data_IF_932379031499
#
_entry.id   IF_932379031499
#
_cell.length_a   1.000
_cell.length_b   1.000
_cell.length_c   1.000
_cell.angle_alpha   90.00
_cell.angle_beta   90.00
_cell.angle_gamma   90.00
#
_symmetry.space_group_name_H-M   'P 1'
#
loop_
_entity.id
_entity.type
_entity.pdbx_description
1 polymer ?
#
# COMPACT_ATOMS: atom_id res chain seq x y z
N UNK A 1 -18.59 18.00 -79.21
CA UNK A 1 -18.12 18.91 -78.26
C UNK A 1 -18.78 17.72 -76.65
N UNK A 2 -18.11 16.70 -76.79
CA UNK A 2 -18.47 15.66 -75.61
C UNK A 2 -17.74 15.91 -74.70
N UNK A 3 -17.78 16.48 -72.90
CA UNK A 3 -17.10 16.53 -72.17
C UNK A 3 -17.23 15.06 -71.12
N UNK A 4 -16.29 14.40 -71.17
CA UNK A 4 -16.10 13.31 -70.35
C UNK A 4 -16.13 13.69 -69.03
N UNK A 5 -16.76 13.37 -68.08
CA UNK A 5 -17.18 13.28 -66.57
C UNK A 5 -16.46 12.68 -66.25
N UNK A 6 -14.60 12.65 -65.26
CA UNK A 6 -14.24 11.93 -64.88
C UNK A 6 -14.97 11.35 -63.71
N UNK A 7 -15.35 10.16 -63.02
CA UNK A 7 -15.64 10.20 -61.56
C UNK A 7 -14.71 9.82 -60.66
N UNK A 8 -14.26 10.18 -59.43
CA UNK A 8 -13.37 10.15 -58.40
C UNK A 8 -14.03 8.85 -57.86
N UNK A 9 -12.38 7.74 -58.11
CA UNK A 9 -12.69 6.73 -57.32
C UNK A 9 -12.18 6.46 -55.87
N UNK A 10 -13.10 6.56 -54.94
CA UNK A 10 -13.16 6.36 -53.78
C UNK A 10 -12.20 5.27 -53.79
N UNK A 11 -11.22 5.61 -53.13
CA UNK A 11 -10.13 4.54 -52.40
C UNK A 11 -10.10 4.73 -51.11
N UNK A 12 -11.07 3.60 -50.29
CA UNK A 12 -11.30 3.69 -49.07
C UNK A 12 -10.16 3.16 -48.11
N UNK A 13 -9.65 3.46 -48.09
CA UNK A 13 -7.74 2.79 -47.00
C UNK A 13 -8.67 2.84 -45.21
N UNK A 14 -9.20 1.69 -45.19
CA UNK A 14 -9.68 1.12 -43.89
C UNK A 14 -8.17 0.62 -43.57
N UNK A 15 -7.79 1.81 -43.03
CA UNK A 15 -6.53 0.95 -42.18
C UNK A 15 -6.99 0.56 -41.08
N UNK A 16 -6.77 -0.53 -41.05
CA UNK A 16 -7.06 -1.65 -39.76
C UNK A 16 -6.08 -1.29 -38.78
N UNK A 17 -5.84 -0.87 -37.58
CA UNK A 17 -4.92 -0.37 -36.98
C UNK A 17 -4.38 -1.75 -36.30
N UNK A 18 -3.42 -1.99 -36.77
CA UNK A 18 -2.52 -2.59 -36.25
C UNK A 18 -2.05 -2.76 -34.68
N UNK A 19 -2.51 -3.54 -33.61
CA UNK A 19 -1.96 -3.54 -32.44
C UNK A 19 -0.30 -3.22 -32.29
N UNK A 20 -0.86 -2.12 -31.93
CA UNK A 20 1.31 -0.84 -31.60
C UNK A 20 1.88 -2.51 -30.34
N UNK A 21 2.22 -2.87 -31.26
CA UNK A 21 3.90 -3.94 -30.21
C UNK A 21 4.01 -3.53 -29.30
N UNK A 22 4.14 -3.56 -28.23
CA UNK A 22 4.76 -3.36 -26.99
C UNK A 22 6.13 -2.65 -27.13
N UNK A 23 6.65 -1.51 -26.32
CA UNK A 23 7.83 -1.18 -27.16
C UNK A 23 8.68 -1.55 -26.68
N UNK A 24 9.88 -2.45 -27.38
CA UNK A 24 10.93 -3.43 -27.06
C UNK A 24 11.97 -2.22 -26.45
N UNK A 25 11.69 -1.80 -25.16
CA UNK A 25 12.88 -1.26 -24.36
C UNK A 25 12.81 -1.19 -22.92
N UNK A 26 14.10 -1.32 -22.12
CA UNK A 26 13.80 -1.48 -20.33
C UNK A 26 12.77 -0.86 -19.98
N UNK A 27 12.18 0.33 -20.77
CA UNK A 27 11.49 1.47 -20.23
C UNK A 27 9.86 0.90 -20.35
N UNK A 28 9.47 0.12 -21.59
CA UNK A 28 8.47 -0.95 -21.94
C UNK A 28 7.90 -1.86 -20.49
N UNK A 29 9.07 -2.73 -20.72
CA UNK A 29 8.70 -3.53 -19.48
C UNK A 29 8.54 -3.15 -18.27
N UNK A 30 9.08 -2.06 -17.93
CA UNK A 30 8.95 -1.33 -16.49
C UNK A 30 7.61 -0.90 -16.63
N UNK A 31 6.44 -0.24 -17.28
CA UNK A 31 5.59 0.27 -17.49
C UNK A 31 4.54 -1.13 -17.76
N UNK A 32 4.66 -2.30 -18.14
CA UNK A 32 4.16 -3.04 -17.99
C UNK A 32 4.03 -4.07 -17.07
N UNK A 33 5.49 -4.20 -16.57
CA UNK A 33 5.71 -4.34 -15.09
C UNK A 33 4.13 -3.82 -13.57
N UNK A 34 4.48 -2.53 -13.95
CA UNK A 34 3.77 -1.70 -13.27
C UNK A 34 2.13 -1.69 -13.36
N UNK A 35 1.71 -1.94 -14.51
CA UNK A 35 0.58 -2.33 -14.84
C UNK A 35 -0.08 -3.52 -14.17
N UNK A 36 0.82 -4.69 -14.42
CA UNK A 36 0.32 -6.33 -14.56
C UNK A 36 0.20 -5.89 -12.79
N UNK A 37 1.39 -5.48 -11.86
CA UNK A 37 1.90 -4.98 -10.55
C UNK A 37 0.05 -4.51 -9.66
N UNK A 38 0.46 -3.49 -10.35
CA UNK A 38 -1.49 -2.21 -10.10
C UNK A 38 -2.80 -3.35 -10.04
N UNK A 39 -2.72 -4.28 -11.21
CA UNK A 39 -3.67 -5.13 -11.26
C UNK A 39 -3.79 -6.55 -10.48
N UNK A 40 -2.62 -7.12 -9.92
CA UNK A 40 -2.48 -8.18 -9.31
C UNK A 40 -3.04 -7.42 -7.67
N UNK A 41 -2.92 -6.30 -7.29
CA UNK A 41 -2.96 -6.24 -6.08
C UNK A 41 -4.56 -6.17 -5.52
N UNK A 42 -5.66 -5.73 -6.48
CA UNK A 42 -7.19 -6.01 -6.49
C UNK A 42 -7.65 -7.48 -6.05
N UNK A 43 -7.48 -8.12 -7.24
CA UNK A 43 -7.67 -10.23 -6.99
C UNK A 43 -6.76 -10.00 -5.00
N UNK A 44 -5.29 -10.18 -4.93
CA UNK A 44 -4.36 -10.39 -3.95
C UNK A 44 -5.71 -9.74 -2.50
N UNK A 45 -6.31 -8.61 -2.57
CA UNK A 45 -6.98 -7.86 -1.42
C UNK A 45 -8.24 -8.62 -1.71
N UNK A 46 -8.38 -8.94 -2.24
CA UNK A 46 -9.93 -9.73 -2.41
C UNK A 46 -10.14 -10.74 -1.28
N UNK A 47 -8.57 -11.51 -1.77
CA UNK A 47 -8.59 -13.06 -1.50
C UNK A 47 -8.41 -12.67 0.03
N UNK A 48 -7.18 -12.25 -0.21
CA UNK A 48 -6.62 -11.65 1.84
C UNK A 48 -8.28 -11.58 2.71
N UNK A 49 -9.13 -10.80 1.74
CA UNK A 49 -10.25 -10.54 3.03
C UNK A 49 -11.18 -11.75 3.08
N UNK A 50 -11.30 -12.46 1.76
CA UNK A 50 -11.73 -13.72 2.07
C UNK A 50 -11.25 -14.92 3.35
N UNK A 51 -9.87 -14.85 3.00
CA UNK A 51 -8.98 -15.10 3.91
C UNK A 51 -9.22 -14.97 5.11
N UNK A 52 -8.91 -13.35 5.43
CA UNK A 52 -9.14 -13.06 6.97
C UNK A 52 -10.40 -13.49 7.87
N UNK A 53 -11.48 -12.83 7.21
CA UNK A 53 -13.00 -13.71 7.25
C UNK A 53 -13.02 -14.95 8.15
N UNK A 54 -12.63 -15.79 7.24
CA UNK A 54 -12.82 -17.62 6.96
C UNK A 54 -11.88 -17.41 8.70
N UNK A 55 -10.90 -16.71 8.86
CA UNK A 55 -9.84 -17.61 9.75
C UNK A 55 -10.42 -16.75 10.81
N UNK A 56 -10.74 -15.43 10.88
CA UNK A 56 -11.26 -14.58 12.18
C UNK A 56 -12.44 -15.38 12.76
N UNK A 57 -13.36 -16.10 11.45
CA UNK A 57 -14.57 -16.73 12.34
C UNK A 57 -14.15 -18.05 13.04
N UNK A 58 -12.93 -19.13 12.40
CA UNK A 58 -12.23 -20.35 12.85
C UNK A 58 -12.04 -19.74 14.52
N UNK A 59 -11.02 -19.07 14.69
CA UNK A 59 -10.29 -18.75 15.98
C UNK A 59 -11.63 -18.20 16.92
N UNK A 60 -12.74 -17.97 16.69
CA UNK A 60 -13.61 -17.45 17.75
C UNK A 60 -13.50 -16.04 17.87
N UNK A 61 -12.89 -14.87 17.03
CA UNK A 61 -12.67 -13.86 17.45
C UNK A 61 -14.34 -13.17 17.14
N UNK A 62 -15.35 -12.82 18.16
CA UNK A 62 -16.23 -12.37 17.73
C UNK A 62 -15.93 -10.89 17.32
N UNK A 63 -15.23 -10.88 16.51
CA UNK A 63 -14.83 -9.67 15.68
C UNK A 63 -15.73 -8.50 15.47
N UNK A 64 -14.84 -7.44 15.12
CA UNK A 64 -15.46 -6.23 15.05
C UNK A 64 -16.85 -6.17 14.63
N UNK A 65 -17.29 -5.34 14.73
CA UNK A 65 -18.96 -5.17 14.15
C UNK A 65 -19.24 -5.57 12.78
N UNK A 66 -20.30 -6.00 12.09
CA UNK A 66 -20.50 -6.23 11.35
C UNK A 66 -20.01 -4.39 10.08
N UNK A 67 -20.50 -3.47 10.86
CA UNK A 67 -20.11 -2.26 10.61
C UNK A 67 -18.50 -1.91 10.26
N UNK A 68 -17.64 -2.16 11.38
CA UNK A 68 -16.00 -2.16 10.87
C UNK A 68 -15.58 -2.96 10.17
N UNK A 69 -16.09 -3.89 9.96
CA UNK A 69 -15.81 -5.63 8.95
C UNK A 69 -15.96 -4.62 7.52
N UNK A 70 -17.58 -4.07 7.12
CA UNK A 70 -17.66 -3.30 6.07
C UNK A 70 -16.99 -2.27 5.85
N UNK A 71 -16.38 -1.58 6.64
CA UNK A 71 -15.62 -0.10 6.43
C UNK A 71 -13.87 -0.39 6.10
N UNK A 72 -13.71 -1.56 6.87
CA UNK A 72 -12.34 -1.81 5.99
C UNK A 72 -12.56 -2.33 4.93
N UNK A 73 -13.85 -3.48 4.87
CA UNK A 73 -13.62 -3.88 3.21
C UNK A 73 -14.14 -3.03 2.32
N UNK A 74 -15.26 -1.79 2.44
CA UNK A 74 -14.96 -1.01 1.26
C UNK A 74 -14.22 -0.05 1.43
N UNK A 75 -13.25 0.37 2.70
CA UNK A 75 -12.59 1.43 2.51
C UNK A 75 -11.26 0.82 1.64
N UNK A 76 -10.54 -0.01 2.02
CA UNK A 76 -9.21 -0.44 1.32
C UNK A 76 -9.53 -1.12 0.03
N UNK A 77 -11.06 -1.55 -0.03
CA UNK A 77 -11.49 -2.08 -1.33
C UNK A 77 -11.04 -0.85 -2.61
N UNK A 78 -11.84 0.38 -2.13
CA UNK A 78 -11.82 1.49 -2.72
C UNK A 78 -9.87 1.97 -3.07
N UNK A 79 -9.29 1.65 -1.94
CA UNK A 79 -7.45 1.94 -2.23
C UNK A 79 -7.19 0.99 -3.13
N UNK A 80 -7.53 -0.50 -3.36
CA UNK A 80 -7.25 -1.30 -3.98
C UNK A 80 -7.23 -0.76 -5.49
N UNK A 81 -8.52 -0.65 -5.30
CA UNK A 81 -9.54 -0.07 -7.22
C UNK A 81 -8.33 0.62 -7.71
N UNK A 82 -8.93 2.07 -6.75
CA UNK A 82 -8.29 2.98 -7.19
C UNK A 82 -6.90 3.64 -7.66
N UNK A 83 -6.16 3.00 -6.39
CA UNK A 83 -4.75 2.74 -6.43
C UNK A 83 -4.07 1.95 -7.79
N UNK A 84 -4.75 0.93 -8.06
CA UNK A 84 -4.73 -0.14 -9.70
C UNK A 84 -4.99 1.02 -10.47
N UNK A 85 -5.81 1.46 -10.57
CA UNK A 85 -6.26 2.58 -11.67
C UNK A 85 -5.21 3.62 -11.97
N UNK A 86 -4.85 3.83 -10.87
CA UNK A 86 -4.11 5.39 -10.96
C UNK A 86 -2.67 5.23 -11.55
N UNK A 87 -2.22 3.58 -11.12
CA UNK A 87 -0.99 3.32 -11.32
C UNK A 87 -0.65 2.83 -12.86
N UNK A 88 -1.98 1.97 -13.61
CA UNK A 88 -2.10 1.58 -14.61
C UNK A 88 -2.08 2.54 -15.79
N UNK A 89 -2.81 4.07 -15.00
CA UNK A 89 -3.08 5.56 -16.40
C UNK A 89 -1.38 5.98 -15.95
N UNK A 90 -1.20 6.17 -14.88
CA UNK A 90 -0.14 6.87 -14.61
C UNK A 90 1.18 6.11 -13.55
N UNK A 91 2.28 5.74 -13.83
CA UNK A 91 2.94 4.74 -12.92
C UNK A 91 3.69 5.73 -12.33
N UNK A 92 4.11 6.70 -12.62
CA UNK A 92 5.06 7.71 -12.28
C UNK A 92 4.17 8.32 -11.25
N UNK A 93 3.05 8.35 -11.15
CA UNK A 93 2.14 8.82 -9.56
C UNK A 93 2.69 8.37 -9.14
N UNK A 94 2.92 8.64 -7.62
CA UNK A 94 3.59 7.94 -6.39
C UNK A 94 2.25 7.89 -5.80
N UNK A 95 0.92 8.70 -5.33
CA UNK A 95 -0.16 8.34 -4.81
C UNK A 95 -1.10 7.13 -5.15
N UNK A 96 -1.20 6.69 -6.58
CA UNK A 96 -1.45 5.31 -7.03
C UNK A 96 -0.92 4.17 -5.97
N UNK A 97 1.05 4.10 -5.96
CA UNK A 97 1.38 3.60 -5.06
C UNK A 97 1.61 3.41 -3.81
N UNK A 98 0.72 4.80 -3.38
CA UNK A 98 0.59 4.90 -2.29
C UNK A 98 -0.69 3.86 -1.51
N UNK A 99 -1.58 3.83 -2.34
CA UNK A 99 -3.55 3.51 -2.00
C UNK A 99 -3.18 1.84 -2.52
N UNK A 100 -2.38 1.76 -3.74
CA UNK A 100 -2.22 0.21 -3.93
C UNK A 100 -1.30 -0.68 -2.36
N UNK A 101 0.29 0.14 -2.16
CA UNK A 101 0.11 -0.69 -1.06
C UNK A 101 -0.32 -0.16 0.50
N UNK A 102 -1.34 0.95 0.92
CA UNK A 102 -2.36 0.47 2.02
C UNK A 102 -3.11 -0.41 1.83
N UNK A 103 -4.06 -0.57 0.39
CA UNK A 103 -4.75 -1.58 0.52
C UNK A 103 -4.01 -3.47 0.72
N UNK A 104 -2.93 -3.66 0.54
CA UNK A 104 -2.52 -4.66 1.38
C UNK A 104 -2.35 -5.14 2.56
N UNK A 105 -2.69 -3.87 3.41
CA UNK A 105 -2.65 -4.67 4.65
C UNK A 105 -3.48 -5.66 5.01
N UNK A 106 -4.82 -5.09 4.58
CA UNK A 106 -5.77 -6.77 4.52
C UNK A 106 -4.90 -8.03 4.34
N UNK A 107 -4.29 -8.30 3.03
CA UNK A 107 -4.01 -9.52 3.34
C UNK A 107 -2.96 -10.02 3.95
N UNK A 108 -1.89 -8.51 4.63
CA UNK A 108 -1.25 -8.78 5.33
C UNK A 108 -1.89 -9.01 7.09
N UNK A 109 -2.73 -8.48 6.93
CA UNK A 109 -3.25 -9.06 8.89
C UNK A 109 -3.98 -10.34 8.62
N UNK A 110 -4.29 -10.47 6.87
CA UNK A 110 -4.79 -12.37 7.09
C UNK A 110 -3.15 -13.24 7.39
N UNK A 111 -2.22 -13.08 7.31
CA UNK A 111 -1.42 -13.81 7.79
C UNK A 111 -1.34 -13.84 9.02
N UNK A 112 -0.79 -12.66 9.67
CA UNK A 112 -1.47 -12.57 10.44
C UNK A 112 -2.20 -13.23 11.61
N UNK A 113 -3.56 -13.13 11.34
CA UNK A 113 -4.79 -13.92 11.33
C UNK A 113 -4.47 -15.35 11.63
N UNK A 114 -4.16 -15.81 9.93
CA UNK A 114 -3.31 -17.09 10.12
C UNK A 114 -2.32 -17.55 11.05
N UNK A 115 -1.73 -16.96 11.21
CA UNK A 115 -0.71 -17.54 12.56
C UNK A 115 -1.44 -17.56 14.03
N UNK A 116 -2.16 -16.91 14.18
CA UNK A 116 -2.94 -16.75 15.82
C UNK A 116 -3.46 -18.30 15.61
N UNK A 117 -4.76 -18.57 14.00
CA UNK A 117 -5.28 -19.62 14.37
C UNK A 117 -3.98 -20.97 14.44
N UNK A 118 -3.11 -20.77 13.60
CA UNK A 118 -1.87 -22.19 13.62
C UNK A 118 -1.47 -22.08 15.34
N UNK A 119 -1.27 -20.83 15.97
CA UNK A 119 -0.67 -20.85 17.15
C UNK A 119 -1.86 -21.59 18.27
N UNK A 120 -2.94 -21.04 18.02
CA UNK A 120 -4.07 -21.84 18.98
C UNK A 120 -4.47 -23.24 18.75
N UNK A 121 -4.20 -23.64 17.10
CA UNK A 121 -4.78 -25.10 16.90
C UNK A 121 -3.29 -26.09 16.93
N UNK A 122 -2.42 -25.46 17.33
CA UNK A 122 -1.41 -26.58 16.81
C UNK A 122 0.06 -26.25 18.00
N UNK A 123 -0.13 -25.09 18.48
CA UNK A 123 0.76 -24.89 19.49
C UNK A 123 1.84 -24.12 18.78
N UNK A 124 2.56 -24.33 17.88
CA UNK A 124 3.45 -24.19 17.27
C UNK A 124 3.55 -23.52 15.22
N UNK A 125 4.33 -22.47 15.16
CA UNK A 125 3.86 -21.80 13.86
C UNK A 125 5.05 -22.61 12.98
N UNK A 126 4.32 -22.46 12.00
CA UNK A 126 4.97 -22.99 10.63
C UNK A 126 5.70 -21.55 9.96
N UNK A 127 6.19 -21.68 8.75
CA UNK A 127 6.83 -20.84 8.30
C UNK A 127 6.22 -20.01 7.66
N UNK A 128 4.76 -20.32 6.94
CA UNK A 128 4.28 -19.24 6.80
C UNK A 128 3.16 -18.52 7.91
N UNK A 129 3.31 -18.83 8.77
CA UNK A 129 2.77 -18.00 10.43
C UNK A 129 4.03 -17.15 10.48
N UNK A 130 5.17 -17.28 10.64
CA UNK A 130 6.20 -16.58 10.70
C UNK A 130 6.39 -15.73 9.91
N UNK A 131 6.53 -15.98 8.54
CA UNK A 131 6.12 -14.53 7.87
C UNK A 131 4.73 -13.43 8.08
N UNK A 132 3.63 -14.60 8.15
CA UNK A 132 2.47 -13.55 8.24
C UNK A 132 2.49 -12.27 9.66
N UNK A 133 3.28 -12.83 10.69
CA UNK A 133 3.38 -12.02 11.88
C UNK A 133 4.50 -10.86 11.49
N UNK A 134 5.72 -11.77 11.06
CA UNK A 134 6.91 -10.84 10.55
C UNK A 134 5.97 -9.58 9.46
N UNK A 135 5.57 -10.01 8.66
CA UNK A 135 5.41 -8.86 7.89
C UNK A 135 4.21 -8.08 8.71
N UNK A 136 3.22 -8.65 9.67
CA UNK A 136 1.98 -7.34 10.09
C UNK A 136 2.89 -6.74 11.00
N UNK A 137 4.48 -7.15 11.78
CA UNK A 137 4.74 -6.20 12.70
C UNK A 137 5.32 -4.89 11.83
N UNK A 138 5.42 -4.92 11.03
CA UNK A 138 6.67 -3.58 10.59
C UNK A 138 5.15 -2.66 9.29
N UNK A 139 4.88 -3.60 8.47
CA UNK A 139 3.67 -3.17 7.89
C UNK A 139 2.83 -2.41 8.08
N UNK A 140 2.28 -2.08 9.22
CA UNK A 140 1.16 -1.85 9.74
C UNK A 140 1.93 -0.20 10.16
N UNK A 141 2.98 -0.14 10.17
CA UNK A 141 3.51 1.63 10.80
C UNK A 141 3.67 1.96 9.55
N UNK A 142 4.11 1.37 8.36
CA UNK A 142 4.58 1.69 7.24
C UNK A 142 2.90 2.23 6.36
N UNK A 143 1.94 1.77 6.38
CA UNK A 143 0.64 1.66 5.98
C UNK A 143 -0.12 3.17 6.63
N UNK A 144 0.05 3.32 8.12
CA UNK A 144 -0.51 4.18 9.19
C UNK A 144 0.70 5.92 8.21
N UNK A 145 1.73 5.51 8.30
CA UNK A 145 2.67 6.74 7.73
C UNK A 145 2.27 6.85 6.17
N UNK A 146 2.14 6.08 5.18
CA UNK A 146 1.56 6.10 3.97
C UNK A 146 0.50 7.50 3.31
N UNK A 147 -0.40 6.67 4.56
CA UNK A 147 -1.99 6.84 4.34
C UNK A 147 -2.05 8.44 5.21
N UNK A 148 -1.30 8.22 6.11
CA UNK A 148 -1.52 9.72 6.95
C UNK A 148 -0.68 10.87 7.25
N UNK A 149 0.71 10.32 6.39
CA UNK A 149 1.33 11.77 6.28
C UNK A 149 2.06 11.92 4.45
N UNK A 150 2.30 10.74 4.18
CA UNK A 150 2.75 11.21 2.44
C UNK A 150 1.59 11.18 1.40
N UNK A 151 0.24 10.30 1.65
CA UNK A 151 -0.45 11.06 0.82
C UNK A 151 -1.41 12.03 0.93
N UNK A 152 -1.55 13.17 2.04
CA UNK A 152 -2.23 13.98 2.28
C UNK A 152 -0.96 15.39 1.54
N UNK A 153 0.75 14.76 1.70
CA UNK A 153 1.74 15.65 1.44
C UNK A 153 1.60 15.78 -0.48
N UNK A 154 1.09 14.40 -0.66
CA UNK A 154 1.97 14.26 -2.09
C UNK A 154 0.07 14.47 -3.42
N UNK A 155 -1.04 14.53 -2.59
CA UNK A 155 -2.42 14.10 -2.95
C UNK A 155 -2.37 15.61 -3.62
N UNK A 156 -3.49 15.87 -4.50
CA UNK A 156 -3.95 14.88 -5.61
C UNK A 156 -2.19 14.63 -6.89
N UNK A 157 -1.65 15.53 -6.78
CA UNK A 157 -0.80 15.59 -8.10
C UNK A 157 0.61 14.70 -7.81
N UNK A 158 0.94 13.68 -7.01
CA UNK A 158 1.96 13.22 -6.69
C UNK A 158 3.44 13.89 -6.15
N UNK A 159 3.11 15.40 -5.92
CA UNK A 159 4.75 16.56 -5.93
C UNK A 159 3.94 17.19 -4.75
N UNK A 160 4.95 17.81 -3.82
CA UNK A 160 5.08 18.53 -2.63
C UNK A 160 4.13 19.65 -3.19
N UNK A 161 4.20 20.70 -2.29
CA UNK A 161 3.19 21.88 -2.41
C UNK A 161 4.28 22.71 -2.99
N UNK A 162 5.25 22.43 -2.16
CA UNK A 162 6.50 23.59 -2.69
C UNK A 162 8.10 22.78 -2.30
N UNK A 163 9.21 23.26 -2.86
CA UNK A 163 10.47 22.80 -1.90
C UNK A 163 10.44 23.13 -0.75
N UNK A 164 9.82 23.81 0.36
CA UNK A 164 10.09 24.28 1.43
C UNK A 164 9.56 22.85 2.22
N UNK A 165 8.94 22.01 1.67
CA UNK A 165 8.51 20.65 2.02
C UNK A 165 8.95 19.82 2.39
N UNK A 166 10.18 20.11 1.20
CA UNK A 166 10.83 18.54 1.59
C UNK A 166 11.90 18.55 2.71
N UNK A 167 12.08 18.86 3.46
CA UNK A 167 12.42 18.89 4.89
C UNK A 167 11.49 17.81 5.47
N UNK A 168 10.31 18.21 5.64
CA UNK A 168 9.06 17.49 6.21
C UNK A 168 8.92 16.56 5.81
N UNK A 169 8.84 16.21 4.66
CA UNK A 169 8.78 14.92 3.80
C UNK A 169 9.88 13.95 3.95
N UNK A 170 11.67 14.16 3.92
CA UNK A 170 12.86 13.90 4.54
C UNK A 170 13.01 13.41 5.89
N UNK A 171 12.48 14.26 6.53
CA UNK A 171 12.30 14.08 8.05
C UNK A 171 11.22 12.83 8.55
N UNK A 172 9.85 12.71 7.81
CA UNK A 172 9.09 11.96 8.10
C UNK A 172 9.29 10.59 7.67
N UNK A 173 9.82 9.99 6.57
CA UNK A 173 10.32 9.00 5.68
C UNK A 173 11.53 8.69 6.28
N UNK A 174 12.89 9.29 6.70
CA UNK A 174 13.52 9.07 7.33
C UNK A 174 13.13 8.09 8.65
N UNK A 175 12.39 8.93 9.52
CA UNK A 175 11.60 8.57 10.58
C UNK A 175 10.59 6.78 10.77
N UNK A 176 10.61 7.04 9.44
CA UNK A 176 9.25 5.96 9.26
C UNK A 176 10.65 4.72 8.57
N UNK A 177 11.63 5.08 7.78
CA UNK A 177 12.22 3.82 7.76
C UNK A 177 12.78 3.46 8.99
N UNK A 178 13.47 4.40 10.41
CA UNK A 178 13.65 3.65 11.01
C UNK A 178 12.75 2.66 11.35
N UNK A 179 11.74 3.04 11.55
CA UNK A 179 10.71 2.77 12.46
C UNK A 179 10.21 1.08 11.86
N UNK A 180 10.24 1.25 10.72
CA UNK A 180 9.68 -0.27 9.79
C UNK A 180 10.99 -0.96 9.96
N UNK A 181 11.81 -0.45 9.77
CA UNK A 181 13.49 -1.22 9.98
C UNK A 181 13.83 -1.90 11.34
N UNK A 182 13.79 -1.39 12.73
CA UNK A 182 13.71 -1.88 13.61
C UNK A 182 12.70 -2.68 13.87
N UNK A 183 11.22 -2.72 13.60
CA UNK A 183 10.38 -3.54 13.57
C UNK A 183 10.49 -5.23 12.21
N UNK A 184 11.27 -4.98 11.91
CA UNK A 184 11.49 -6.06 10.79
C UNK A 184 12.40 -6.76 11.52
N UNK A 185 13.53 -6.36 12.19
CA UNK A 185 14.37 -6.61 13.36
C UNK A 185 14.55 -7.11 13.96
N UNK A 186 13.12 -6.55 14.73
CA UNK A 186 13.19 -6.88 16.32
C UNK A 186 13.61 -8.53 16.66
N UNK A 187 14.05 -8.89 17.51
CA UNK A 187 14.10 -10.61 18.43
C UNK A 187 13.10 -11.32 18.30
N UNK A 188 12.24 -10.70 18.56
CA UNK A 188 11.00 -11.22 18.48
C UNK A 188 9.93 -10.97 18.15
N UNK A 189 8.87 -11.36 17.20
CA UNK A 189 7.26 -11.17 17.02
C UNK A 189 6.12 -11.48 17.68
N UNK A 190 5.23 -10.27 17.80
CA UNK A 190 3.95 -10.74 18.84
C UNK A 190 3.00 -11.19 17.68
N UNK A 191 1.59 -11.65 17.85
CA UNK A 191 0.45 -11.78 17.91
C UNK A 191 -0.06 -10.35 18.13
N UNK A 192 -1.08 -9.91 17.67
CA UNK A 192 -1.66 -8.87 17.78
C UNK A 192 -3.20 -9.07 18.31
N UNK A 193 -3.91 -10.48 17.74
CA UNK A 193 -5.08 -10.65 17.99
C UNK A 193 -5.29 -12.20 19.25
N UNK A 194 -3.96 -12.50 19.05
CA UNK A 194 -3.69 -13.68 20.42
C UNK A 194 -2.64 -13.27 20.36
N UNK A 195 -2.73 -13.60 22.22
CA UNK A 195 -1.38 -13.39 22.62
C UNK A 195 -0.03 -14.99 22.95
N UNK A 196 0.47 -14.63 21.71
CA UNK A 196 1.91 -15.57 21.49
C UNK A 196 2.90 -14.75 21.06
N UNK A 197 3.88 -15.55 21.38
CA UNK A 197 5.47 -14.58 20.95
C UNK A 197 6.31 -15.85 19.74
N UNK A 198 6.69 -15.19 18.60
CA UNK A 198 7.63 -16.21 17.81
C UNK A 198 8.79 -15.74 17.30
N UNK A 199 9.98 -16.39 18.14
CA UNK A 199 10.92 -16.02 17.04
C UNK A 199 11.34 -15.42 15.96
N UNK A 200 12.15 -14.29 15.83
CA UNK A 200 12.16 -13.66 14.48
C UNK A 200 13.56 -14.48 13.67
N UNK A 201 13.38 -14.80 12.51
CA UNK A 201 14.43 -15.27 11.86
C UNK A 201 15.43 -14.74 11.13
N UNK A 202 14.97 -13.62 11.10
CA UNK A 202 16.41 -12.62 10.48
C UNK A 202 16.17 -11.33 11.72
N UNK A 203 16.15 -11.71 13.03
CA UNK A 203 16.14 -10.95 13.95
C UNK A 203 17.55 -10.93 14.83
N UNK A 204 17.57 -9.55 15.03
CA UNK A 204 19.01 -9.44 15.88
C UNK A 204 18.49 -9.52 17.55
N UNK A 205 19.78 -10.62 18.34
CA UNK A 205 19.39 -10.89 19.35
C UNK A 205 19.44 -9.79 20.29
N UNK A 206 18.62 -9.40 21.26
CA UNK A 206 18.56 -8.52 21.85
C UNK A 206 17.90 -6.93 21.41
N UNK A 207 17.54 -7.25 20.17
CA UNK A 207 16.42 -6.14 19.37
C UNK A 207 15.23 -6.05 20.21
N UNK A 208 14.84 -5.28 21.18
CA UNK A 208 13.52 -5.29 21.58
C UNK A 208 12.60 -4.68 20.92
N UNK A 209 11.16 -4.88 20.95
CA UNK A 209 10.05 -4.50 19.95
C UNK A 209 10.42 -2.53 20.43
N UNK A 210 10.41 -2.44 18.98
CA UNK A 210 10.03 -0.55 18.54
C UNK A 210 9.22 0.00 19.94
N UNK A 211 8.26 -0.23 20.06
CA UNK A 211 7.81 0.01 21.26
C UNK A 211 8.46 -0.05 22.75
N UNK A 212 8.79 -0.82 22.68
CA UNK A 212 9.55 -0.91 23.85
C UNK A 212 10.77 -0.30 24.04
N UNK A 213 11.19 0.35 22.94
CA UNK A 213 12.78 1.36 23.08
C UNK A 213 12.82 2.03 23.81
N UNK A 214 13.66 2.54 24.38
CA UNK A 214 13.57 3.97 25.75
C UNK A 214 13.64 5.18 24.49
N UNK A 215 13.95 4.79 23.43
CA UNK A 215 13.48 6.37 22.48
C UNK A 215 12.76 6.10 21.76
N UNK A 216 11.56 5.22 22.10
CA UNK A 216 10.40 5.35 20.80
C UNK A 216 9.79 6.57 20.84
N UNK A 217 9.68 7.51 22.23
CA UNK A 217 9.26 8.67 21.74
C UNK A 217 9.89 9.91 21.74
N UNK A 218 11.34 9.49 20.92
CA UNK A 218 12.63 10.76 20.06
C UNK A 218 11.73 10.19 18.72
N UNK A 219 11.70 8.81 18.39
CA UNK A 219 11.30 8.12 17.36
C UNK A 219 10.01 8.66 16.99
N UNK A 220 8.91 8.90 17.38
CA UNK A 220 7.91 9.54 16.94
C UNK A 220 7.97 10.95 16.72
N UNK A 221 8.93 11.64 17.30
CA UNK A 221 9.09 13.24 16.58
C UNK A 221 9.07 13.44 15.32
N UNK A 222 9.79 12.82 14.37
CA UNK A 222 9.56 12.13 12.72
C UNK A 222 8.27 12.63 12.62
N UNK A 223 7.48 11.61 12.81
CA UNK A 223 5.96 11.50 12.99
C UNK A 223 5.04 12.04 12.67
N UNK A 224 5.55 12.90 14.12
CA UNK A 224 4.14 14.02 14.39
C UNK A 224 4.60 15.21 13.54
N UNK A 225 5.95 15.70 13.30
CA UNK A 225 6.47 16.60 12.46
C UNK A 225 6.02 16.12 11.00
N UNK A 226 5.78 14.82 10.76
CA UNK A 226 5.13 14.37 9.29
C UNK A 226 3.04 14.79 9.34
N UNK A 227 2.59 14.34 10.30
CA UNK A 227 1.58 14.55 10.56
C UNK A 227 0.85 15.65 10.40
N UNK A 228 1.59 16.93 11.84
CA UNK A 228 0.98 17.96 11.23
C UNK A 228 2.00 19.22 9.72
N UNK A 229 2.87 18.59 9.23
CA UNK A 229 3.13 18.94 7.85
C UNK A 229 1.89 18.26 7.07
N UNK A 230 1.29 17.23 6.78
CA UNK A 230 0.49 16.64 6.30
C UNK A 230 -0.89 17.94 6.24
N UNK A 231 -1.42 17.83 7.59
CA UNK A 231 -2.36 19.03 8.14
C UNK A 231 -1.75 20.37 7.34
N UNK A 232 -1.58 20.83 7.47
CA UNK A 232 -0.83 22.27 7.09
C UNK A 232 -0.80 22.30 5.54
N UNK A 233 -0.18 21.36 5.05
CA UNK A 233 0.06 21.14 3.17
C UNK A 233 -1.32 21.17 3.46
N UNK A 234 -2.01 20.05 3.71
CA UNK A 234 -3.57 20.26 3.02
C UNK A 234 -4.56 21.80 2.68
N UNK A 235 -4.27 22.37 4.35
CA UNK A 235 -4.91 23.68 4.51
C UNK A 235 -3.93 24.53 3.28
N UNK A 236 -2.63 24.52 3.26
CA UNK A 236 -2.26 25.55 2.32
C UNK A 236 -2.58 25.74 1.03
N UNK A 237 -3.00 24.00 0.24
CA UNK A 237 -3.68 24.14 -0.70
C UNK A 237 -5.40 24.22 -0.99
N UNK A 238 -5.82 23.99 -0.11
CA UNK A 238 -7.15 24.65 0.00
C UNK A 238 -7.20 26.38 0.28
N UNK A 239 -6.36 26.94 0.83
CA UNK A 239 -6.25 28.32 0.47
C UNK A 239 -6.52 29.21 -0.42
N UNK A 240 -5.08 27.86 -1.21
CA UNK A 240 -4.50 28.39 -2.66
C UNK A 240 -5.46 28.45 -4.07
N UNK A 241 -6.58 27.12 -3.83
CA UNK A 241 -7.60 27.12 -4.92
C UNK A 241 -8.71 27.65 -4.62
N UNK A 242 -9.11 29.51 -3.52
CA UNK A 242 -9.89 29.65 -2.90
C UNK A 242 -9.91 31.32 -3.93
N UNK A 243 -8.72 31.54 -3.98
CA UNK A 243 -7.90 33.15 -4.44
C UNK A 243 -7.30 32.76 -5.85
#
# INVERSE_FOLDING_TARGET
MTSHEEAPTESENTAAGTPEAPPAGPLGWALLFARVAAWLVVPIYFVGMVVLIILERRIGSSGEGLVEGLVLFVGFGVFAVVGGLLVAKRPGNPVGWILSGASLLVPVAAGETYAAYVMTTRGEPDWLAVVGVWANSWYWFMCVALAFIFLPLLFPDGRLPSRRWLPVAVISGVGVLIVVVLGMLSDTLRGQNVDYTVENPIGIEGLAHVEELPFFAVLSGPLLVGCLGAVAAVVVRFRRSRG
#
